data_IF_394028276235
#
_entry.id   IF_394028276235
#
_cell.length_a   1.000
_cell.length_b   1.000
_cell.length_c   1.000
_cell.angle_alpha   90.00
_cell.angle_beta   90.00
_cell.angle_gamma   90.00
#
_symmetry.space_group_name_H-M   'P 1'
#
loop_
_entity.id
_entity.type
_entity.pdbx_description
1 polymer ?
#
# COMPACT_ATOMS: atom_id res chain seq x y z
N UNK A 1 13.87 2.12 -15.16
CA UNK A 1 12.49 2.05 -15.85
C UNK A 1 12.59 3.34 -16.86
N UNK A 2 12.79 2.86 -18.03
CA UNK A 2 12.32 4.05 -19.01
C UNK A 2 11.01 4.22 -19.01
N UNK A 3 10.13 5.59 -19.52
CA UNK A 3 9.16 6.28 -19.55
C UNK A 3 8.28 5.50 -20.18
N UNK A 4 8.60 4.55 -21.05
CA UNK A 4 8.09 3.55 -22.09
C UNK A 4 7.82 2.42 -21.13
N UNK A 5 8.12 2.02 -20.17
CA UNK A 5 8.08 0.65 -19.19
C UNK A 5 6.90 1.70 -18.21
N UNK A 6 6.83 1.83 -17.62
CA UNK A 6 6.44 3.20 -16.27
C UNK A 6 5.10 3.25 -16.92
N UNK A 7 4.76 3.25 -18.59
CA UNK A 7 2.90 4.04 -18.87
C UNK A 7 2.57 2.14 -18.51
N UNK A 8 3.31 1.36 -19.83
CA UNK A 8 2.85 -0.30 -19.77
C UNK A 8 2.60 -1.01 -18.09
N UNK A 9 3.57 -1.06 -17.36
CA UNK A 9 3.55 -1.20 -15.72
C UNK A 9 2.42 -0.67 -15.48
N UNK A 10 1.87 0.95 -15.95
CA UNK A 10 0.71 1.52 -15.18
C UNK A 10 -1.10 1.11 -15.75
N UNK A 11 -0.25 0.98 -16.86
CA UNK A 11 -1.72 -0.19 -17.43
C UNK A 11 -2.03 -1.25 -16.81
N UNK A 12 -1.06 -2.19 -16.53
CA UNK A 12 -1.42 -3.18 -15.87
C UNK A 12 -1.42 -3.42 -14.58
N UNK A 13 -1.01 -2.56 -13.56
CA UNK A 13 -0.96 -2.16 -12.19
C UNK A 13 -2.46 -1.76 -11.72
N UNK A 14 -2.82 -0.66 -12.43
CA UNK A 14 -4.38 0.12 -12.36
C UNK A 14 -5.29 -0.67 -12.29
N UNK A 15 -5.67 -1.59 -13.27
CA UNK A 15 -6.80 -2.48 -12.94
C UNK A 15 -6.86 -3.25 -11.98
N UNK A 16 -5.25 -4.16 -11.45
CA UNK A 16 -5.33 -4.51 -10.40
C UNK A 16 -5.58 -4.33 -8.90
N UNK A 17 -5.53 -2.72 -8.63
CA UNK A 17 -5.25 -1.72 -7.90
C UNK A 17 -6.72 -1.58 -7.84
N UNK A 18 -7.71 -1.25 -8.60
CA UNK A 18 -9.17 -1.08 -8.66
C UNK A 18 -9.60 -2.44 -8.71
N UNK A 19 -9.54 -3.38 -8.99
CA UNK A 19 -10.28 -4.73 -9.00
C UNK A 19 -10.25 -5.36 -7.50
N UNK A 20 -8.91 -4.82 -6.41
CA UNK A 20 -8.84 -5.01 -5.43
C UNK A 20 -9.46 -3.84 -4.37
N UNK A 21 -9.69 -3.71 -4.93
CA UNK A 21 -10.49 -1.72 -4.54
C UNK A 21 -8.93 -1.23 -3.35
N UNK A 22 -7.80 -1.28 -3.82
CA UNK A 22 -6.86 -0.88 -3.07
C UNK A 22 -6.84 0.50 -3.45
N UNK A 23 -7.11 1.28 -4.60
CA UNK A 23 -7.24 2.66 -4.47
C UNK A 23 -7.23 3.71 -3.54
N UNK A 24 -8.15 2.84 -2.80
CA UNK A 24 -7.82 4.04 -1.17
C UNK A 24 -6.80 4.41 -0.58
N UNK A 25 -5.80 2.90 -0.89
CA UNK A 25 -4.26 3.29 0.00
C UNK A 25 -3.59 3.98 -0.77
N UNK A 26 -4.10 4.38 -1.79
CA UNK A 26 -3.09 5.44 -2.76
C UNK A 26 -3.60 6.58 -3.16
N UNK A 27 -4.72 7.30 -3.40
CA UNK A 27 -5.27 8.57 -3.52
C UNK A 27 -5.55 9.65 -3.05
N UNK A 28 -6.41 8.29 -1.40
CA UNK A 28 -6.83 9.01 -0.30
C UNK A 28 -6.65 8.18 1.02
N UNK A 29 -5.26 7.87 1.21
CA UNK A 29 -5.49 7.30 2.43
C UNK A 29 -6.14 7.21 3.97
N UNK A 30 -7.33 5.97 4.14
CA UNK A 30 -7.68 6.32 5.19
C UNK A 30 -6.36 5.97 6.00
N UNK A 31 -5.86 6.75 7.26
CA UNK A 31 -4.87 6.36 7.91
C UNK A 31 -5.99 6.05 9.36
N UNK A 32 -6.08 5.06 9.59
CA UNK A 32 -6.19 4.79 11.00
C UNK A 32 -5.86 5.71 12.33
N UNK A 33 -5.92 5.84 13.43
CA UNK A 33 -5.47 6.56 14.34
C UNK A 33 -4.57 5.38 15.36
N UNK A 34 -3.42 5.62 15.49
CA UNK A 34 -2.07 4.88 15.57
C UNK A 34 -2.36 4.37 17.27
N UNK A 35 -2.85 5.47 18.09
CA UNK A 35 -3.42 5.26 19.15
C UNK A 35 -4.80 5.90 19.98
N UNK A 36 -5.30 5.02 19.79
CA UNK A 36 -6.98 5.69 20.52
C UNK A 36 -7.29 5.82 21.57
N UNK A 37 -5.71 6.60 22.28
CA UNK A 37 -5.98 7.23 23.60
C UNK A 37 -4.60 7.84 23.83
N UNK A 38 -4.47 8.53 25.15
CA UNK A 38 -3.09 9.34 25.38
C UNK A 38 -2.68 7.92 26.48
N UNK A 39 -3.64 7.46 26.99
CA UNK A 39 -3.45 5.97 27.91
C UNK A 39 -2.97 4.71 27.06
N UNK A 40 -3.31 4.77 26.20
CA UNK A 40 -2.54 3.75 25.10
C UNK A 40 -1.23 3.88 24.00
N UNK A 41 -1.19 5.15 24.13
CA UNK A 41 0.41 5.88 23.75
C UNK A 41 1.44 5.75 24.99
N UNK A 42 0.59 5.82 25.98
CA UNK A 42 1.76 5.89 27.23
C UNK A 42 2.46 4.30 27.50
N UNK A 43 0.91 3.61 27.22
CA UNK A 43 1.33 1.62 27.24
C UNK A 43 1.80 1.19 26.10
N UNK A 44 2.35 1.85 24.91
CA UNK A 44 2.89 1.34 23.66
C UNK A 44 1.40 0.37 22.85
N UNK A 45 0.06 0.79 23.40
CA UNK A 45 -0.51 -0.52 22.73
C UNK A 45 -1.72 0.67 21.48
N UNK A 46 -0.87 0.46 20.58
CA UNK A 46 -1.37 0.20 19.00
C UNK A 46 -2.43 -0.05 18.63
N UNK A 47 -3.47 0.37 18.10
CA UNK A 47 -5.08 -0.14 17.70
C UNK A 47 -4.93 -0.90 16.59
N UNK A 48 -5.73 -1.99 16.88
CA UNK A 48 -5.77 -3.33 15.70
C UNK A 48 -6.01 -2.58 14.42
N UNK A 49 -7.21 -1.62 14.30
CA UNK A 49 -7.48 -1.28 12.68
C UNK A 49 -5.97 -0.79 12.43
N UNK A 50 -4.85 -0.13 13.06
CA UNK A 50 -4.03 0.29 12.27
C UNK A 50 -2.74 -0.33 11.94
N UNK A 51 -2.58 -1.47 12.89
CA UNK A 51 -2.06 -2.55 12.57
C UNK A 51 -2.33 -3.19 11.69
N UNK A 52 -3.76 -3.74 11.12
CA UNK A 52 -4.30 -4.28 10.05
C UNK A 52 -4.02 -3.50 8.70
N UNK A 53 -4.70 -2.02 8.76
CA UNK A 53 -3.82 -0.97 7.87
C UNK A 53 -2.96 -1.36 7.34
N UNK A 54 -1.87 -0.97 8.33
CA UNK A 54 -0.21 -1.25 7.93
C UNK A 54 -0.11 -2.23 7.42
N UNK A 55 -0.29 -3.39 7.53
CA UNK A 55 -0.16 -4.79 7.44
C UNK A 55 -0.46 -5.05 5.72
N UNK A 56 -1.85 -4.45 5.50
CA UNK A 56 -2.40 -4.53 3.56
C UNK A 56 -1.16 -3.19 3.22
N UNK A 57 -0.94 -1.79 3.71
CA UNK A 57 0.30 -0.89 3.10
C UNK A 57 1.26 -1.95 2.25
N UNK A 58 1.76 -2.54 3.54
CA UNK A 58 3.04 -2.97 3.50
C UNK A 58 3.02 -3.78 2.50
N UNK A 59 2.15 -4.67 2.35
CA UNK A 59 2.12 -6.04 1.31
C UNK A 59 1.72 -5.45 0.05
N UNK A 60 0.99 -4.13 -0.33
CA UNK A 60 0.80 -3.55 -1.45
C UNK A 60 2.38 -3.13 -2.17
N UNK A 61 2.96 -2.36 -0.86
CA UNK A 61 4.18 -2.01 -1.36
C UNK A 61 5.06 -3.14 -1.51
N UNK A 62 5.21 -4.30 -1.19
CA UNK A 62 5.68 -5.40 -1.32
C UNK A 62 5.78 -5.93 -2.85
N UNK A 63 4.33 -5.73 -3.23
CA UNK A 63 3.66 -6.26 -4.58
C UNK A 63 4.28 -5.60 -5.77
N UNK A 64 3.94 -3.40 -5.33
CA UNK A 64 4.15 -3.06 -6.19
C UNK A 64 5.67 -3.08 -6.76
N UNK A 65 6.95 -3.22 -5.86
CA UNK A 65 7.95 -2.94 -5.76
C UNK A 65 8.47 -4.91 -6.72
N UNK A 66 7.68 -5.53 -6.06
CA UNK A 66 7.53 -7.13 -7.06
C UNK A 66 7.36 -6.82 -8.34
N UNK A 67 6.26 -6.44 -9.00
CA UNK A 67 6.05 -5.66 -10.38
C UNK A 67 6.79 -5.25 -10.95
N UNK A 68 7.51 -3.83 -10.69
CA UNK A 68 8.12 -3.33 -10.96
C UNK A 68 9.68 -3.73 -11.41
N UNK A 69 9.96 -4.87 -10.52
CA UNK A 69 11.43 -5.74 -10.92
C UNK A 69 10.94 -6.99 -11.49
N UNK A 70 9.89 -7.31 -12.18
CA UNK A 70 9.79 -8.20 -13.42
C UNK A 70 10.10 -7.69 -14.67
N UNK A 71 10.02 -6.46 -14.84
CA UNK A 71 10.35 -5.90 -15.83
C UNK A 71 11.93 -5.73 -16.13
N UNK A 72 12.67 -5.77 -15.25
CA UNK A 72 14.52 -6.20 -15.66
C UNK A 72 14.72 -7.43 -16.02
N UNK A 73 14.19 -8.43 -16.18
CA UNK A 73 14.19 -9.43 -16.55
C UNK A 73 13.75 -10.07 -18.25
N UNK A 74 13.45 -8.96 -19.08
CA UNK A 74 13.56 -9.60 -20.60
C UNK A 74 14.43 -8.26 -21.48
#
# INVERSE_FOLDING_TARGET
LDTKNYLFWCQQVEPVIKGHRLHHFLVNPQIPQKFLSIVNRDANRISEEYLAWEQQDQLLLSWLQSSMSKDMLT
#
